data_IF_698585248050
#
_entry.id   IF_698585248050
#
_cell.length_a   1.000
_cell.length_b   1.000
_cell.length_c   1.000
_cell.angle_alpha   90.00
_cell.angle_beta   90.00
_cell.angle_gamma   90.00
#
_symmetry.space_group_name_H-M   'P 1'
#
loop_
_entity.id
_entity.type
_entity.pdbx_description
1 polymer ?
#
# COMPACT_ATOMS: atom_id res chain seq x y z
N UNK A 1 5.90 -77.53 14.42
CA UNK A 1 6.85 -76.25 14.38
C UNK A 1 5.50 -75.15 14.38
N UNK A 2 5.15 -74.87 15.73
CA UNK A 2 4.55 -73.57 15.67
C UNK A 2 4.91 -72.21 15.78
N UNK A 3 4.97 -71.30 14.46
CA UNK A 3 6.00 -70.30 14.60
C UNK A 3 4.66 -69.26 15.56
N UNK A 4 5.81 -69.35 16.69
CA UNK A 4 5.28 -68.38 18.35
C UNK A 4 6.17 -67.41 18.19
N UNK A 5 5.75 -66.40 17.13
CA UNK A 5 6.35 -65.30 16.83
C UNK A 5 5.54 -64.22 18.27
N UNK A 6 5.77 -64.17 19.27
CA UNK A 6 5.40 -63.36 20.18
C UNK A 6 4.68 -62.28 19.96
N UNK A 7 3.19 -62.00 20.33
CA UNK A 7 2.27 -60.86 19.68
C UNK A 7 2.69 -59.53 20.65
N UNK A 8 4.08 -59.69 21.74
CA UNK A 8 4.44 -58.55 21.68
C UNK A 8 5.59 -57.66 21.27
N UNK A 9 5.90 -58.42 19.92
CA UNK A 9 7.00 -57.66 19.26
C UNK A 9 6.24 -56.79 18.27
N UNK A 10 4.88 -57.55 17.83
CA UNK A 10 3.99 -56.47 16.47
C UNK A 10 3.72 -55.56 17.54
N UNK A 11 3.41 -55.57 18.72
CA UNK A 11 2.50 -54.36 19.60
C UNK A 11 3.83 -52.85 19.92
N UNK A 12 4.50 -53.01 19.71
CA UNK A 12 6.17 -52.67 19.82
C UNK A 12 6.31 -51.83 18.68
N UNK A 13 6.36 -52.72 17.11
CA UNK A 13 6.52 -52.22 16.15
C UNK A 13 5.48 -51.21 15.56
N UNK A 14 4.08 -51.00 15.83
CA UNK A 14 2.83 -50.24 15.29
C UNK A 14 3.57 -48.60 16.13
N UNK A 15 3.77 -48.24 17.32
CA UNK A 15 4.25 -47.09 17.93
C UNK A 15 5.30 -46.75 16.86
N UNK A 16 6.23 -47.17 16.71
CA UNK A 16 7.30 -46.94 15.77
C UNK A 16 6.87 -46.42 14.37
N UNK A 17 5.88 -47.16 13.66
CA UNK A 17 5.77 -46.83 12.40
C UNK A 17 5.29 -45.45 12.38
N UNK A 18 4.70 -45.02 13.40
CA UNK A 18 3.46 -43.77 13.37
C UNK A 18 4.73 -42.47 13.60
N UNK A 19 5.85 -42.51 13.94
CA UNK A 19 7.06 -41.80 14.02
C UNK A 19 7.21 -40.60 12.83
N UNK A 20 7.22 -41.17 11.91
CA UNK A 20 7.36 -40.30 10.07
C UNK A 20 6.78 -39.28 9.87
N UNK A 21 5.57 -39.32 10.52
CA UNK A 21 4.42 -38.63 10.03
C UNK A 21 4.45 -36.70 10.07
N UNK A 22 5.13 -36.70 11.21
CA UNK A 22 5.15 -35.67 11.75
C UNK A 22 6.10 -34.55 11.10
N UNK A 23 7.11 -35.20 10.32
CA UNK A 23 8.23 -34.25 10.11
C UNK A 23 7.64 -33.76 8.59
N UNK A 24 7.01 -34.93 7.74
CA UNK A 24 6.74 -34.33 6.52
C UNK A 24 5.82 -32.82 6.43
N UNK A 25 4.87 -32.99 7.16
CA UNK A 25 4.10 -31.90 7.33
C UNK A 25 4.93 -30.18 7.62
N UNK A 26 6.07 -30.58 7.89
CA UNK A 26 6.96 -29.01 7.94
C UNK A 26 7.41 -28.67 6.55
N UNK A 27 7.57 -29.98 5.97
CA UNK A 27 8.25 -29.53 4.57
C UNK A 27 7.24 -28.99 3.54
N UNK A 28 6.12 -29.77 3.91
CA UNK A 28 4.93 -29.42 2.65
C UNK A 28 4.59 -28.04 2.97
N UNK A 29 4.52 -27.20 4.29
CA UNK A 29 4.26 -26.30 4.85
C UNK A 29 5.13 -24.51 4.10
N UNK A 30 6.21 -24.76 4.37
CA UNK A 30 7.06 -24.27 3.85
C UNK A 30 7.15 -23.79 2.41
N UNK A 31 6.87 -24.61 1.37
CA UNK A 31 6.63 -24.68 -0.20
C UNK A 31 5.11 -23.99 -0.57
N UNK A 32 4.28 -24.27 0.45
CA UNK A 32 3.17 -23.19 -0.07
C UNK A 32 3.30 -21.60 0.58
N UNK A 33 4.20 -21.65 1.47
CA UNK A 33 4.60 -20.04 1.94
C UNK A 33 5.52 -19.27 0.63
N UNK A 34 6.39 -19.92 -0.15
CA UNK A 34 6.82 -19.30 -1.28
C UNK A 34 6.08 -19.06 -2.44
N UNK A 35 5.13 -19.80 -2.57
CA UNK A 35 4.06 -19.18 -3.36
C UNK A 35 2.95 -17.76 -3.18
N UNK A 36 2.76 -17.85 -2.01
CA UNK A 36 2.42 -16.94 -1.14
C UNK A 36 3.27 -15.90 -1.39
N UNK A 37 4.38 -15.89 -0.87
CA UNK A 37 5.17 -14.30 -1.00
C UNK A 37 5.39 -14.15 -2.43
N UNK A 38 5.45 -15.31 -3.36
CA UNK A 38 5.00 -14.28 -4.40
C UNK A 38 3.72 -13.73 -5.01
N UNK A 39 2.87 -13.79 -4.69
CA UNK A 39 1.57 -13.58 -4.68
C UNK A 39 1.52 -11.95 -4.10
N UNK A 40 1.93 -11.89 -3.14
CA UNK A 40 1.50 -11.04 -2.16
C UNK A 40 2.86 -9.80 -2.44
N UNK A 41 3.98 -10.28 -2.67
CA UNK A 41 4.48 -9.75 -3.92
C UNK A 41 4.17 -8.75 -5.05
N UNK A 42 3.68 -9.71 -6.25
CA UNK A 42 3.01 -8.76 -6.83
C UNK A 42 1.68 -7.55 -6.70
N UNK A 43 1.34 -7.81 -5.79
CA UNK A 43 0.06 -7.35 -5.42
C UNK A 43 0.45 -5.86 -4.52
N UNK A 44 1.74 -6.07 -3.66
CA UNK A 44 2.29 -5.21 -3.62
C UNK A 44 2.54 -4.02 -4.23
N UNK A 45 3.38 -4.46 -5.38
CA UNK A 45 4.15 -4.03 -6.76
C UNK A 45 3.11 -3.20 -7.39
N UNK A 46 1.95 -3.60 -7.91
CA UNK A 46 0.77 -3.05 -8.29
C UNK A 46 0.15 -2.17 -7.42
N UNK A 47 0.20 -2.34 -5.87
CA UNK A 47 0.04 -1.05 -5.11
C UNK A 47 0.63 0.25 -5.25
N UNK A 48 2.20 -0.20 -5.68
CA UNK A 48 3.15 0.99 -5.63
C UNK A 48 3.30 1.31 -6.95
N UNK A 49 3.12 0.88 -7.72
CA UNK A 49 2.31 1.12 -9.65
C UNK A 49 1.40 2.77 -9.40
N UNK A 50 0.32 1.85 -8.09
CA UNK A 50 -0.67 2.95 -8.22
C UNK A 50 -0.60 4.35 -7.40
N UNK A 51 0.62 4.37 -6.94
CA UNK A 51 1.35 5.28 -6.06
C UNK A 51 0.99 4.90 -4.86
N UNK A 52 0.23 4.12 -3.85
CA UNK A 52 0.21 4.11 -2.60
C UNK A 52 0.98 3.62 -1.94
N UNK A 53 1.01 3.64 -0.84
CA UNK A 53 2.46 3.62 0.47
C UNK A 53 2.47 2.23 0.76
N UNK A 54 3.08 1.31 0.43
CA UNK A 54 3.11 -0.15 0.87
C UNK A 54 4.23 -0.22 1.87
N UNK A 55 5.06 0.43 2.20
CA UNK A 55 5.91 0.58 2.89
C UNK A 55 6.17 -0.21 4.38
N UNK A 56 4.58 -0.34 4.96
CA UNK A 56 4.69 -1.07 5.60
C UNK A 56 4.23 -2.48 5.95
N UNK A 57 3.67 -3.02 4.43
CA UNK A 57 3.02 -3.90 4.12
C UNK A 57 4.44 -5.02 3.77
N UNK A 58 5.72 -4.29 2.34
CA UNK A 58 7.06 -4.56 2.19
C UNK A 58 7.67 -5.11 3.56
N UNK A 59 7.40 -4.15 4.95
CA UNK A 59 8.57 -4.91 5.98
C UNK A 59 8.26 -6.17 7.05
N UNK A 60 6.34 -6.09 6.47
CA UNK A 60 6.22 -7.89 7.09
C UNK A 60 6.33 -8.48 6.28
N UNK A 61 6.31 -8.29 4.44
CA UNK A 61 6.86 -9.16 3.57
C UNK A 61 8.75 -9.85 3.77
N UNK A 62 9.35 -8.54 4.02
CA UNK A 62 10.80 -9.03 3.92
C UNK A 62 11.25 -9.66 5.31
N UNK A 63 10.47 -9.21 6.41
CA UNK A 63 10.34 -10.29 7.99
C UNK A 63 10.09 -11.80 7.60
N UNK A 64 9.02 -11.99 6.78
CA UNK A 64 8.38 -12.92 6.56
C UNK A 64 9.42 -14.26 5.15
N UNK A 65 10.01 -13.33 4.93
CA UNK A 65 10.78 -14.23 3.41
C UNK A 65 12.06 -14.36 4.20
N UNK A 66 12.43 -13.33 5.37
CA UNK A 66 13.82 -13.73 6.24
C UNK A 66 13.14 -15.24 6.94
N UNK A 67 11.98 -14.88 7.21
CA UNK A 67 12.14 -16.38 8.54
C UNK A 67 11.72 -17.50 7.58
N UNK A 68 11.50 -18.16 6.28
CA UNK A 68 11.44 -18.61 5.45
C UNK A 68 12.99 -19.14 5.20
N UNK A 69 13.74 -18.27 5.04
CA UNK A 69 15.03 -18.74 4.47
C UNK A 69 16.14 -19.25 6.16
N UNK A 70 15.38 -18.63 6.82
CA UNK A 70 15.61 -19.75 8.44
C UNK A 70 15.54 -21.03 8.32
N UNK A 71 14.38 -21.17 7.88
CA UNK A 71 13.41 -22.71 7.73
C UNK A 71 12.37 -22.18 9.06
N UNK A 72 12.00 -20.79 9.80
CA UNK A 72 11.12 -20.65 10.38
C UNK A 72 9.66 -21.20 9.73
N UNK A 73 8.98 -21.60 10.04
CA UNK A 73 8.12 -21.81 8.88
C UNK A 73 6.59 -21.17 9.26
N UNK A 74 6.49 -21.34 10.69
CA UNK A 74 5.36 -21.01 11.61
C UNK A 74 5.36 -19.37 11.69
N UNK A 75 7.07 -18.99 11.94
CA UNK A 75 7.02 -17.53 12.39
C UNK A 75 6.72 -16.79 10.43
N UNK A 76 7.00 -17.53 9.31
CA UNK A 76 6.89 -17.01 8.05
C UNK A 76 5.73 -16.43 8.06
N UNK A 77 4.91 -17.48 8.35
CA UNK A 77 3.27 -18.02 7.96
C UNK A 77 2.49 -16.44 8.85
N UNK A 78 2.99 -16.07 9.66
CA UNK A 78 2.68 -15.06 10.86
C UNK A 78 3.17 -13.74 10.14
N UNK A 79 3.90 -13.38 9.53
CA UNK A 79 4.47 -12.38 9.04
C UNK A 79 3.85 -12.27 7.81
N UNK A 80 3.88 -13.57 6.87
CA UNK A 80 3.12 -13.48 5.58
C UNK A 80 1.45 -13.01 5.91
N UNK A 81 0.48 -13.24 7.15
CA UNK A 81 -0.83 -13.06 6.81
C UNK A 81 -0.55 -11.55 7.32
N UNK A 82 0.50 -11.16 8.52
CA UNK A 82 0.51 -9.90 8.87
C UNK A 82 0.44 -8.95 7.41
N UNK A 83 1.34 -9.19 6.52
CA UNK A 83 1.59 -8.49 5.32
C UNK A 83 0.09 -8.72 4.46
N UNK A 84 -0.56 -9.72 3.84
CA UNK A 84 -1.74 -9.89 3.18
C UNK A 84 -3.04 -8.66 3.73
N UNK A 85 -2.99 -9.19 5.58
CA UNK A 85 -4.06 -7.91 6.19
C UNK A 85 -3.81 -6.58 5.51
N UNK A 86 -2.40 -6.20 5.34
CA UNK A 86 -2.24 -4.51 5.32
C UNK A 86 -2.43 -4.57 3.86
N UNK A 87 -2.08 -5.35 2.88
CA UNK A 87 -2.71 -5.61 1.96
C UNK A 87 -3.67 -5.10 1.66
N UNK A 88 -4.76 -5.59 2.35
CA UNK A 88 -5.99 -5.70 1.70
C UNK A 88 -6.73 -4.62 2.52
N UNK A 89 -6.19 -3.84 3.60
CA UNK A 89 -6.33 -2.82 4.12
C UNK A 89 -6.10 -1.78 3.50
N UNK A 90 -4.91 -1.73 2.06
CA UNK A 90 -4.53 -0.81 1.62
C UNK A 90 -5.16 -0.81 0.05
N UNK A 91 -6.07 -1.85 -0.13
CA UNK A 91 -6.39 -1.66 -1.66
C UNK A 91 -8.23 -1.41 -1.11
N UNK A 92 -8.80 -1.44 -0.04
CA UNK A 92 -10.08 -0.79 0.47
C UNK A 92 -10.09 0.45 0.39
N UNK A 93 -8.56 1.42 1.27
CA UNK A 93 -8.15 2.51 1.07
C UNK A 93 -7.81 3.34 -0.20
N UNK A 94 -7.13 2.43 -1.17
CA UNK A 94 -6.81 2.62 -2.44
C UNK A 94 -7.41 3.69 -3.49
N UNK A 95 -8.63 3.22 -3.93
CA UNK A 95 -9.21 4.33 -4.46
C UNK A 95 -9.77 5.41 -4.14
N UNK A 96 -9.73 5.47 -3.14
CA UNK A 96 -10.14 6.97 -2.10
C UNK A 96 -8.76 7.64 -1.83
N UNK A 97 -7.74 7.20 -1.98
CA UNK A 97 -6.22 8.06 -1.96
C UNK A 97 -6.57 8.74 -3.05
N UNK A 98 -6.46 7.47 -4.31
CA UNK A 98 -6.18 7.89 -6.11
C UNK A 98 -7.19 8.90 -5.76
N UNK A 99 -8.83 8.82 -5.89
CA UNK A 99 -9.14 9.72 -6.53
C UNK A 99 -9.46 11.57 -5.60
N UNK A 100 -8.23 11.25 -4.34
CA UNK A 100 -8.31 12.73 -3.56
C UNK A 100 -7.08 13.15 -4.59
N UNK A 101 -6.00 11.92 -5.15
CA UNK A 101 -4.67 12.57 -5.28
C UNK A 101 -4.95 13.58 -6.67
N UNK A 102 -5.93 12.67 -7.68
CA UNK A 102 -6.25 13.00 -8.72
C UNK A 102 -7.34 14.18 -8.97
N UNK A 103 -7.86 14.61 -7.80
CA UNK A 103 -8.67 15.77 -7.36
C UNK A 103 -7.66 16.92 -7.20
N UNK A 104 -6.71 16.81 -6.53
CA UNK A 104 -6.24 17.72 -6.52
C UNK A 104 -4.94 18.08 -7.61
N UNK A 105 -4.67 17.29 -8.16
CA UNK A 105 -4.16 17.00 -9.57
C UNK A 105 -4.81 18.41 -10.50
N UNK A 106 -6.29 18.04 -10.46
CA UNK A 106 -6.66 18.75 -11.80
C UNK A 106 -7.15 20.11 -10.87
N UNK A 107 -7.01 20.23 -10.17
CA UNK A 107 -7.86 21.64 -9.42
C UNK A 107 -6.70 21.88 -9.89
N UNK A 108 -5.54 21.73 -9.36
CA UNK A 108 -3.97 22.58 -9.50
C UNK A 108 -3.70 23.06 -10.95
N UNK A 109 -4.37 21.99 -12.29
CA UNK A 109 -4.27 22.89 -13.69
C UNK A 109 -5.44 23.49 -13.61
N UNK A 110 -6.50 22.93 -13.49
CA UNK A 110 -7.55 24.40 -13.67
C UNK A 110 -7.15 25.41 -13.21
N UNK A 111 -6.74 25.78 -11.52
CA UNK A 111 -6.17 27.01 -11.38
C UNK A 111 -4.83 28.15 -11.91
N UNK A 112 -4.19 26.91 -12.61
CA UNK A 112 -2.95 27.20 -13.61
C UNK A 112 -4.23 27.67 -14.54
N UNK A 113 -4.76 27.16 -15.47
CA UNK A 113 -5.41 27.80 -16.79
C UNK A 113 -6.71 28.68 -16.64
N UNK A 114 -7.35 29.26 -15.37
CA UNK A 114 -7.50 30.69 -15.26
C UNK A 114 -6.98 31.25 -14.91
N UNK A 115 -5.77 31.33 -14.63
CA UNK A 115 -5.01 32.92 -14.29
C UNK A 115 -4.87 33.68 -15.47
N UNK A 116 -4.80 33.10 -16.60
CA UNK A 116 -4.70 34.27 -18.08
C UNK A 116 -6.37 35.17 -17.85
N UNK A 117 -7.70 34.21 -17.60
CA UNK A 117 -8.81 34.43 -17.71
C UNK A 117 -9.01 35.43 -16.69
N UNK A 118 -8.63 34.77 -15.54
CA UNK A 118 -8.83 36.02 -13.99
C UNK A 118 -8.08 37.08 -14.67
N UNK A 119 -6.91 36.94 -14.72
CA UNK A 119 -5.91 37.72 -14.83
C UNK A 119 -6.92 39.18 -16.10
N UNK A 120 -7.01 38.90 -17.02
CA UNK A 120 -7.73 39.41 -18.24
C UNK A 120 -8.94 40.33 -17.65
N UNK A 121 -9.98 39.68 -16.75
CA UNK A 121 -11.23 40.18 -16.36
C UNK A 121 -10.89 40.88 -15.07
N UNK A 122 -10.22 40.52 -14.34
CA UNK A 122 -10.47 40.96 -12.92
C UNK A 122 -9.18 42.81 -13.02
N UNK A 123 -8.35 42.05 -13.65
CA UNK A 123 -6.70 43.07 -13.89
C UNK A 123 -7.48 44.49 -13.91
N UNK A 124 -8.00 44.86 -15.09
CA UNK A 124 -8.74 46.09 -15.53
C UNK A 124 -9.83 46.70 -14.83
N UNK A 125 -10.91 46.08 -13.97
CA UNK A 125 -11.14 46.44 -12.94
C UNK A 125 -11.11 46.62 -11.64
N UNK A 126 -9.90 45.79 -11.16
CA UNK A 126 -8.84 46.40 -10.39
C UNK A 126 -8.67 47.81 -9.79
N UNK A 127 -7.92 47.74 -11.43
CA UNK A 127 -6.98 49.07 -11.78
C UNK A 127 -7.85 50.03 -11.91
N UNK A 128 -8.73 49.91 -12.72
CA UNK A 128 -9.90 51.49 -12.70
C UNK A 128 -10.62 51.65 -11.16
N UNK A 129 -10.87 50.53 -10.27
CA UNK A 129 -11.08 50.94 -9.11
C UNK A 129 -10.16 51.54 -8.53
N UNK A 130 -8.62 51.15 -8.09
CA UNK A 130 -7.97 51.96 -7.41
C UNK A 130 -7.47 53.32 -8.29
N UNK A 131 -7.74 53.25 -9.52
CA UNK A 131 -7.10 54.69 -10.21
C UNK A 131 -8.42 56.17 -9.79
N UNK A 132 -9.61 55.87 -10.02
CA UNK A 132 -10.92 56.28 -9.36
C UNK A 132 -10.29 56.66 -8.14
N UNK A 133 -10.51 55.73 -7.17
CA UNK A 133 -10.06 56.19 -5.89
C UNK A 133 -8.82 57.04 -5.33
N UNK A 134 -7.89 56.81 -6.19
CA UNK A 134 -6.21 58.02 -5.81
C UNK A 134 -7.01 59.16 -6.23
N UNK A 135 -7.74 59.28 -7.96
CA UNK A 135 -7.91 60.41 -8.60
C UNK A 135 -8.91 61.44 -7.95
N UNK A 136 -9.22 60.75 -6.80
CA UNK A 136 -10.69 62.18 -6.60
C UNK A 136 -10.17 62.62 -5.18
N UNK A 137 -8.70 62.56 -4.99
CA UNK A 137 -7.97 63.68 -4.12
C UNK A 137 -7.79 64.83 -5.23
N UNK A 138 -7.62 64.82 -6.31
CA UNK A 138 -6.95 65.42 -6.99
C UNK A 138 -7.96 67.30 -7.53
N UNK A 139 -7.46 67.97 -6.65
CA UNK A 139 -8.26 69.27 -6.63
C UNK A 139 -7.31 70.11 -8.11
N UNK A 140 -8.68 70.32 -9.07
CA UNK A 140 -8.12 71.20 -9.98
C UNK A 140 -8.23 72.39 -9.78
N UNK A 141 -6.81 73.16 -10.39
CA UNK A 141 -6.51 74.44 -10.07
C UNK A 141 -8.09 75.20 -11.31
N UNK A 142 -8.49 76.00 -10.97
CA UNK A 142 -9.16 76.95 -11.78
C UNK A 142 -8.23 77.98 -12.03
N UNK A 143 -7.69 77.96 -13.60
CA UNK A 143 -7.34 79.12 -14.07
C UNK A 143 -8.56 80.08 -13.98
N UNK A 144 -8.38 81.53 -13.51
CA UNK A 144 -9.38 82.56 -13.69
C UNK A 144 -8.33 83.10 -14.74
N UNK A 145 -9.28 83.16 -16.12
CA UNK A 145 -8.80 84.01 -17.57
C UNK A 145 -9.64 85.49 -17.41
#
# INVERSE_FOLDING_TARGET
MAIGISLGVVFLIFPLLLLPVTIEASEISCHLLEEKVKTLFNEVYVLSERGINVSSAVEELDKGVKALNQGECDKAEAYLQSAEDKIHALKETADTVILQRNIVKWVSVGILAAIPIVTYLLLPRIYMGLWFRYRRKWKVRKYEV
#
